data_IF_650143241825
#
_entry.id   IF_650143241825
#
_cell.length_a   1.000
_cell.length_b   1.000
_cell.length_c   1.000
_cell.angle_alpha   90.00
_cell.angle_beta   90.00
_cell.angle_gamma   90.00
#
_symmetry.space_group_name_H-M   'P 1'
#
loop_
_entity.id
_entity.type
_entity.pdbx_description
1 polymer ?
#
# COMPACT_ATOMS: atom_id res chain seq x y z
N UNK A 1 23.57 10.79 -19.56
CA UNK A 1 21.54 10.44 -19.75
C UNK A 1 21.68 9.51 -18.96
N UNK A 2 20.87 9.43 -17.38
CA UNK A 2 20.93 8.81 -16.28
C UNK A 2 20.49 7.41 -17.04
N UNK A 3 21.42 6.03 -16.45
CA UNK A 3 21.49 4.90 -16.85
C UNK A 3 19.85 4.18 -16.07
N UNK A 4 19.50 5.16 -15.14
CA UNK A 4 18.02 4.72 -14.75
C UNK A 4 16.61 4.86 -15.34
N UNK A 5 16.00 3.83 -15.76
CA UNK A 5 15.04 3.25 -16.98
C UNK A 5 14.55 2.33 -16.11
N UNK A 6 13.12 2.52 -16.58
CA UNK A 6 11.95 1.59 -16.02
C UNK A 6 11.72 0.38 -16.69
N UNK A 7 11.60 -0.92 -16.60
CA UNK A 7 11.47 -1.97 -17.47
C UNK A 7 9.73 -2.26 -16.90
N UNK A 8 8.71 -2.28 -18.21
CA UNK A 8 7.59 -2.06 -17.92
C UNK A 8 6.55 -3.33 -18.47
N UNK A 9 5.43 -3.84 -18.03
CA UNK A 9 4.39 -5.03 -18.98
C UNK A 9 4.09 -4.01 -20.03
N UNK A 10 3.83 -4.50 -21.48
CA UNK A 10 2.98 -4.06 -22.39
C UNK A 10 1.76 -3.95 -22.09
N UNK A 11 1.18 -4.78 -21.07
CA UNK A 11 0.01 -5.09 -20.93
C UNK A 11 -0.81 -3.66 -19.64
N UNK A 12 0.57 -2.89 -18.97
CA UNK A 12 0.57 -1.53 -18.17
C UNK A 12 -0.73 -0.78 -18.53
N UNK A 13 -1.63 -0.06 -17.34
CA UNK A 13 -2.50 0.80 -17.77
C UNK A 13 -1.61 2.31 -18.27
N UNK A 14 -2.09 2.72 -19.03
CA UNK A 14 -1.65 4.26 -19.82
C UNK A 14 -1.17 4.83 -18.15
N UNK A 15 -2.30 5.05 -17.60
CA UNK A 15 -1.57 6.18 -16.08
C UNK A 15 -0.49 5.55 -15.34
N UNK A 16 -0.15 4.53 -15.39
CA UNK A 16 1.43 4.10 -15.16
C UNK A 16 2.43 4.37 -16.18
N UNK A 17 2.17 4.57 -17.00
CA UNK A 17 3.05 5.27 -18.14
C UNK A 17 3.03 7.04 -18.28
N UNK A 18 2.26 7.36 -18.18
CA UNK A 18 2.01 8.89 -17.71
C UNK A 18 2.45 9.62 -16.17
N UNK A 19 2.60 8.23 -15.32
CA UNK A 19 3.22 8.74 -14.34
C UNK A 19 4.79 8.48 -14.08
N UNK A 20 5.47 7.44 -14.99
CA UNK A 20 6.36 7.12 -15.56
C UNK A 20 7.34 8.54 -15.89
N UNK A 21 6.92 9.30 -17.39
CA UNK A 21 6.87 10.49 -18.07
C UNK A 21 7.03 11.42 -17.18
N UNK A 22 5.78 11.55 -16.33
CA UNK A 22 5.83 13.03 -15.56
C UNK A 22 7.24 12.73 -14.22
N UNK A 23 7.65 11.88 -13.84
CA UNK A 23 8.66 11.48 -12.87
C UNK A 23 9.68 11.70 -13.72
N UNK A 24 10.34 12.09 -15.02
CA UNK A 24 11.09 12.00 -15.79
C UNK A 24 11.97 10.52 -15.92
N UNK A 25 11.02 9.49 -16.08
CA UNK A 25 11.69 8.18 -16.24
C UNK A 25 11.62 7.78 -17.13
N UNK A 26 12.94 7.31 -18.88
CA UNK A 26 12.62 6.69 -19.25
C UNK A 26 12.08 5.07 -19.36
N UNK A 27 11.43 4.90 -20.08
CA UNK A 27 10.80 2.94 -19.99
C UNK A 27 10.64 2.55 -21.13
N UNK A 28 11.06 0.75 -21.22
CA UNK A 28 11.19 -0.04 -21.59
C UNK A 28 10.11 -1.08 -21.65
N UNK A 29 9.87 -1.96 -22.86
CA UNK A 29 9.40 -2.97 -22.44
C UNK A 29 9.97 -4.46 -22.43
N UNK A 30 11.29 -4.22 -23.02
CA UNK A 30 12.64 -5.39 -23.58
C UNK A 30 13.86 -5.21 -22.52
N UNK A 31 13.64 -3.96 -21.67
CA UNK A 31 15.06 -3.69 -21.29
C UNK A 31 15.14 -4.83 -20.06
N UNK A 32 16.02 -5.97 -20.35
CA UNK A 32 16.52 -6.44 -19.01
C UNK A 32 17.37 -5.78 -17.82
N UNK A 33 18.30 -4.93 -18.57
CA UNK A 33 18.83 -4.05 -17.50
C UNK A 33 18.38 -3.06 -16.98
N UNK A 34 17.39 -3.33 -17.18
CA UNK A 34 16.37 -1.56 -16.28
C UNK A 34 16.80 -1.36 -14.74
N UNK A 35 16.80 -0.61 -13.96
CA UNK A 35 17.03 -0.75 -12.39
C UNK A 35 15.47 -0.51 -12.17
N UNK A 36 14.63 0.18 -12.77
CA UNK A 36 12.91 -0.34 -12.32
C UNK A 36 12.51 -1.58 -12.61
N UNK A 37 12.08 -2.29 -11.82
CA UNK A 37 11.05 -3.46 -12.77
C UNK A 37 9.64 -3.30 -12.44
N UNK A 38 8.90 -2.49 -13.42
CA UNK A 38 7.63 -2.38 -13.08
C UNK A 38 6.25 -3.70 -13.39
N UNK A 39 6.14 -4.01 -11.94
CA UNK A 39 5.29 -5.52 -12.23
C UNK A 39 3.74 -4.97 -11.89
N UNK A 40 2.70 -6.06 -12.44
CA UNK A 40 1.53 -6.04 -12.18
C UNK A 40 0.85 -6.46 -10.50
N UNK A 41 0.24 -6.06 -10.50
CA UNK A 41 -0.55 -6.25 -8.94
C UNK A 41 -0.56 -7.89 -8.98
N UNK A 42 -0.63 -8.08 -7.85
CA UNK A 42 -0.48 -9.75 -7.38
C UNK A 42 -1.41 -9.48 -5.96
N UNK A 43 -2.30 -10.01 -5.87
CA UNK A 43 -3.15 -10.61 -5.12
C UNK A 43 -2.96 -11.97 -4.38
N UNK A 44 -1.77 -12.60 -4.81
CA UNK A 44 -1.78 -13.71 -4.37
C UNK A 44 -1.08 -13.39 -2.59
N UNK A 45 -1.25 -13.71 -1.35
CA UNK A 45 -1.03 -13.85 -0.38
C UNK A 45 0.13 -14.27 0.20
N UNK A 46 0.93 -15.45 -0.69
CA UNK A 46 1.75 -15.69 -0.56
C UNK A 46 2.87 -15.29 -1.70
N UNK A 47 2.69 -14.76 -2.21
CA UNK A 47 3.77 -14.48 -3.53
C UNK A 47 5.28 -14.22 -2.79
N UNK A 48 6.37 -15.43 -2.55
CA UNK A 48 7.35 -15.15 -2.22
C UNK A 48 8.70 -14.76 -3.56
N UNK A 49 7.91 -15.33 -4.44
CA UNK A 49 8.96 -14.87 -5.72
C UNK A 49 9.18 -13.36 -6.03
N UNK A 50 9.61 -12.37 -5.58
CA UNK A 50 10.15 -11.50 -6.43
C UNK A 50 11.30 -11.29 -6.07
N UNK A 51 12.35 -12.55 -7.02
CA UNK A 51 13.47 -12.33 -7.19
C UNK A 51 13.83 -11.21 -7.89
N UNK A 52 14.58 -10.44 -7.35
CA UNK A 52 14.97 -9.56 -8.32
C UNK A 52 16.52 -10.31 -8.70
N UNK A 53 16.62 -10.48 -10.06
CA UNK A 53 17.64 -11.13 -10.75
C UNK A 53 18.78 -10.55 -10.33
N UNK A 54 18.86 -9.05 -9.88
CA UNK A 54 19.90 -8.14 -9.98
C UNK A 54 19.99 -7.58 -8.00
N UNK A 55 20.77 -7.75 -7.93
CA UNK A 55 21.56 -6.73 -6.12
C UNK A 55 21.24 -5.52 -6.68
N UNK A 56 20.85 -4.98 -7.60
CA UNK A 56 20.25 -3.51 -7.66
C UNK A 56 18.80 -3.09 -8.50
N UNK A 57 17.89 -4.26 -9.01
CA UNK A 57 16.72 -3.84 -9.20
C UNK A 57 15.42 -3.76 -8.45
N UNK A 58 14.86 -2.68 -8.84
CA UNK A 58 14.01 -2.09 -7.57
C UNK A 58 12.46 -2.48 -8.50
N UNK A 59 11.82 -2.98 -7.49
CA UNK A 59 10.52 -3.62 -7.77
C UNK A 59 9.34 -2.65 -6.82
N UNK A 60 7.93 -2.39 -7.52
CA UNK A 60 7.37 -1.58 -7.07
C UNK A 60 6.16 -3.00 -6.59
N UNK A 61 6.53 -4.35 -6.16
CA UNK A 61 6.04 -5.36 -5.18
C UNK A 61 7.05 -5.41 -3.86
N UNK A 62 6.16 -5.24 -3.08
CA UNK A 62 6.62 -6.00 -1.53
C UNK A 62 6.01 -7.39 -1.41
N UNK A 63 7.46 -8.72 -1.39
CA UNK A 63 6.83 -10.18 -0.91
C UNK A 63 5.62 -10.47 0.02
N UNK A 64 4.98 -11.02 0.02
CA UNK A 64 3.87 -11.68 1.15
C UNK A 64 3.37 -10.31 1.91
N UNK A 65 3.02 -9.48 0.93
CA UNK A 65 2.34 -8.11 0.65
C UNK A 65 0.49 -8.35 0.44
N UNK A 66 0.08 -9.49 0.23
CA UNK A 66 -0.84 -9.53 -0.24
C UNK A 66 -2.06 -10.24 1.01
N UNK A 67 -1.69 -10.69 2.47
CA UNK A 67 -1.97 -10.35 3.74
C UNK A 67 -2.64 -9.35 3.54
N UNK A 68 -2.63 -7.88 3.36
CA UNK A 68 -3.60 -6.56 3.80
C UNK A 68 -4.94 -6.61 2.77
N UNK A 69 -4.63 -7.16 1.32
CA UNK A 69 -5.86 -7.73 0.34
C UNK A 69 -6.61 -8.67 0.69
N UNK A 70 -6.33 -9.53 1.67
CA UNK A 70 -7.04 -10.69 1.49
C UNK A 70 -8.45 -10.27 3.10
N UNK A 71 -9.40 -9.72 2.87
CA UNK A 71 -10.76 -9.45 3.84
C UNK A 71 -10.34 -10.56 5.08
N UNK A 72 -10.44 -11.49 4.81
CA UNK A 72 -10.75 -12.99 5.72
C UNK A 72 -9.35 -12.65 6.50
N UNK A 73 -8.31 -13.14 5.82
CA UNK A 73 -7.01 -12.90 6.55
C UNK A 73 -6.20 -11.54 7.53
N UNK A 74 -6.99 -10.65 6.78
CA UNK A 74 -6.81 -9.24 7.53
C UNK A 74 -7.99 -8.97 8.72
N UNK A 75 -9.38 -9.39 8.63
CA UNK A 75 -9.90 -9.24 9.78
C UNK A 75 -9.77 -10.17 10.72
N UNK A 76 -9.33 -11.55 10.47
CA UNK A 76 -8.73 -12.38 11.53
C UNK A 76 -7.68 -11.90 12.22
N UNK A 77 -6.96 -11.44 11.85
CA UNK A 77 -5.69 -10.50 12.70
C UNK A 77 -6.39 -9.39 12.92
N UNK A 78 -7.27 -8.67 12.45
CA UNK A 78 -7.78 -7.34 13.09
C UNK A 78 -8.67 -7.92 14.16
N UNK A 79 -9.65 -8.88 14.39
CA UNK A 79 -10.12 -9.18 15.47
C UNK A 79 -9.37 -9.63 16.86
N UNK A 80 -8.27 -10.34 16.19
CA UNK A 80 -7.48 -11.10 17.57
C UNK A 80 -6.59 -9.77 18.01
N UNK A 81 -5.95 -8.63 17.41
CA UNK A 81 -5.42 -7.63 17.98
C UNK A 81 -6.73 -6.37 18.47
N UNK A 82 -7.43 -6.29 18.16
CA UNK A 82 -8.65 -5.26 18.91
C UNK A 82 -9.29 -5.48 20.18
N UNK A 83 -8.74 -7.04 20.58
CA UNK A 83 -8.76 -7.20 21.45
C UNK A 83 -7.66 -7.08 22.94
N UNK A 84 -6.86 -7.00 22.14
CA UNK A 84 -5.20 -6.68 22.92
C UNK A 84 -5.34 -4.92 22.54
N UNK A 85 -5.42 -4.25 22.20
CA UNK A 85 -5.14 -2.71 21.61
C UNK A 85 -7.00 -2.20 20.87
N UNK A 86 -7.43 -2.50 21.48
CA UNK A 86 -8.92 -1.70 21.55
C UNK A 86 -9.13 -0.87 20.72
N UNK A 87 -8.54 0.48 21.69
CA UNK A 87 -8.27 1.86 21.06
C UNK A 87 -7.52 2.66 19.65
N UNK A 88 -7.11 1.00 19.30
CA UNK A 88 -5.78 1.19 17.95
C UNK A 88 -6.81 0.95 17.04
N UNK A 89 -7.50 -0.66 17.31
CA UNK A 89 -8.14 -1.54 16.06
C UNK A 89 -9.80 -1.07 16.05
N UNK A 90 -10.31 -0.24 15.99
CA UNK A 90 -11.68 0.14 16.36
C UNK A 90 -12.19 0.69 15.01
N UNK A 91 -11.78 0.37 13.62
CA UNK A 91 -12.35 1.28 12.43
C UNK A 91 -12.48 0.07 11.35
N UNK A 92 -12.65 -0.83 11.92
CA UNK A 92 -13.63 -2.20 10.98
C UNK A 92 -15.05 -2.19 11.63
N UNK A 93 -15.60 -2.35 10.46
CA UNK A 93 -17.30 -2.09 10.49
C UNK A 93 -16.99 -3.74 11.95
N UNK A 94 -18.63 -4.29 11.86
CA UNK A 94 -18.58 -5.64 12.74
C UNK A 94 -18.75 -6.27 11.35
N UNK A 95 -18.10 -7.29 11.64
CA UNK A 95 -17.18 -8.32 10.56
C UNK A 95 -17.15 -9.73 10.86
N UNK A 96 -17.66 -10.98 9.93
CA UNK A 96 -17.45 -12.20 10.13
C UNK A 96 -16.47 -12.64 9.23
N UNK A 97 -16.01 -13.81 9.42
CA UNK A 97 -14.50 -14.58 8.92
C UNK A 97 -15.56 -15.62 8.32
N UNK A 98 -15.84 -15.97 7.33
CA UNK A 98 -16.15 -16.74 6.60
C UNK A 98 -15.44 -18.16 6.21
N UNK A 99 -15.18 -19.18 6.00
CA UNK A 99 -16.68 -20.13 6.71
C UNK A 99 -16.71 -20.12 8.23
N UNK A 100 -15.70 -20.02 8.99
CA UNK A 100 -15.35 -20.01 10.17
C UNK A 100 -17.21 -19.99 10.74
N UNK A 101 -17.40 -18.44 10.28
CA UNK A 101 -18.17 -17.62 11.46
C UNK A 101 -19.52 -17.65 10.63
N UNK A 102 -20.13 -18.40 9.57
CA UNK A 102 -20.86 -18.66 8.70
C UNK A 102 -22.20 -18.70 9.83
N UNK A 103 -22.49 -19.37 10.61
CA UNK A 103 -23.51 -19.38 11.72
C UNK A 103 -23.98 -18.25 12.02
N UNK A 104 -22.71 -17.76 12.63
CA UNK A 104 -23.16 -16.66 13.30
C UNK A 104 -23.59 -15.03 12.52
N UNK A 105 -22.69 -15.58 11.47
CA UNK A 105 -23.27 -14.00 10.10
C UNK A 105 -24.73 -14.28 10.01
N UNK A 106 -25.16 -15.68 9.92
CA UNK A 106 -26.24 -16.27 9.41
C UNK A 106 -27.57 -15.47 10.81
N UNK A 107 -27.18 -15.93 11.33
CA UNK A 107 -28.10 -15.32 12.86
C UNK A 107 -28.16 -14.13 12.69
N UNK A 108 -26.91 -13.28 12.62
CA UNK A 108 -27.38 -11.68 12.61
C UNK A 108 -27.80 -11.25 11.37
N UNK A 109 -27.92 -11.91 10.18
CA UNK A 109 -28.71 -11.58 9.09
C UNK A 109 -30.42 -11.75 9.61
N UNK A 110 -30.49 -13.09 10.01
CA UNK A 110 -31.87 -13.31 10.44
C UNK A 110 -32.58 -12.08 11.43
N UNK A 111 -31.35 -12.10 12.43
CA UNK A 111 -32.16 -11.05 13.53
C UNK A 111 -32.34 -9.48 13.06
N UNK A 112 -31.36 -8.81 12.21
CA UNK A 112 -31.30 -7.49 11.53
C UNK A 112 -31.77 -7.24 9.99
N UNK A 113 -32.43 -8.40 9.28
CA UNK A 113 -32.52 -7.74 8.19
C UNK A 113 -31.03 -7.88 7.40
N UNK A 114 -31.75 -8.76 6.09
CA UNK A 114 -29.90 -8.93 4.75
C UNK A 114 -29.40 -8.21 4.41
N UNK A 115 -30.78 -6.76 3.79
CA UNK A 115 -30.24 -5.40 3.36
C UNK A 115 -28.74 -4.83 3.90
N UNK A 116 -28.26 -4.90 5.24
CA UNK A 116 -27.71 -4.03 6.56
C UNK A 116 -26.45 -4.92 6.26
N UNK A 117 -26.53 -5.94 5.57
CA UNK A 117 -25.24 -6.96 5.25
C UNK A 117 -24.40 -7.01 4.12
N UNK A 118 -23.06 -6.86 3.61
CA UNK A 118 -22.36 -7.15 2.36
C UNK A 118 -21.69 -8.66 2.55
N UNK A 119 -21.30 -8.92 1.87
CA UNK A 119 -20.61 -10.53 1.52
C UNK A 119 -19.15 -9.91 0.69
N UNK A 120 -17.84 -10.31 1.10
CA UNK A 120 -16.73 -9.86 0.55
C UNK A 120 -16.39 -11.00 0.41
N UNK A 121 -15.58 -11.46 -1.13
CA UNK A 121 -15.04 -12.90 -1.43
C UNK A 121 -13.62 -11.96 -1.16
N UNK A 122 -12.44 -13.16 -0.61
CA UNK A 122 -11.17 -12.80 -0.87
C UNK A 122 -10.48 -12.78 -2.45
N UNK A 123 -9.72 -12.17 -3.01
CA UNK A 123 -8.98 -12.38 -4.38
C UNK A 123 -8.88 -13.62 -4.87
N UNK A 124 -8.46 -14.02 -5.48
CA UNK A 124 -8.83 -15.45 -6.40
C UNK A 124 -8.26 -15.32 -7.55
N UNK A 125 -6.81 -16.16 -8.16
CA UNK A 125 -6.54 -16.13 -9.50
C UNK A 125 -5.93 -14.76 -9.88
N UNK A 126 -5.37 -13.93 -9.09
CA UNK A 126 -4.77 -12.60 -9.55
C UNK A 126 -5.78 -11.55 -9.63
N UNK A 127 -7.23 -11.86 -9.63
CA UNK A 127 -8.35 -11.24 -9.59
C UNK A 127 -8.85 -9.92 -8.30
N UNK A 128 -9.84 -9.32 -8.11
CA UNK A 128 -9.75 -8.81 -6.61
C UNK A 128 -11.08 -10.02 -6.94
N UNK A 129 -11.35 -9.82 -5.08
CA UNK A 129 -12.47 -10.54 -4.47
C UNK A 129 -14.04 -9.35 -5.30
N UNK A 130 -15.21 -10.21 -5.08
CA UNK A 130 -16.42 -9.86 -5.20
C UNK A 130 -16.50 -9.92 -4.33
N UNK A 131 -17.90 -8.34 -4.34
CA UNK A 131 -18.44 -7.96 -3.14
C UNK A 131 -20.21 -8.08 -3.47
N UNK A 132 -21.04 -8.61 -2.91
CA UNK A 132 -22.55 -8.97 -3.19
C UNK A 132 -23.26 -8.42 -1.79
N UNK A 133 -24.02 -7.56 -2.11
CA UNK A 133 -25.23 -7.24 -1.76
C UNK A 133 -26.14 -7.95 -1.50
N UNK A 134 -27.23 -8.48 -0.41
CA UNK A 134 -28.17 -8.91 0.03
C UNK A 134 -27.83 -10.21 -0.27
N UNK A 135 -26.33 -11.27 0.61
CA UNK A 135 -26.00 -12.66 -0.17
C UNK A 135 -26.91 -13.69 -0.20
N UNK A 136 -26.96 -14.24 -0.94
CA UNK A 136 -27.69 -15.60 -0.96
C UNK A 136 -27.35 -16.46 0.23
N UNK A 137 -28.15 -17.42 0.93
CA UNK A 137 -27.57 -18.81 1.85
C UNK A 137 -26.29 -19.63 1.07
N UNK A 138 -26.34 -20.19 0.33
CA UNK A 138 -25.83 -21.01 -0.61
C UNK A 138 -23.98 -20.16 -0.66
N UNK A 139 -23.93 -18.94 -0.64
CA UNK A 139 -23.42 -18.08 -0.94
C UNK A 139 -22.04 -18.20 0.70
N UNK A 140 -23.28 -17.77 1.34
CA UNK A 140 -22.60 -17.56 2.91
C UNK A 140 -21.85 -18.97 3.68
N UNK A 141 -22.62 -20.12 3.16
CA UNK A 141 -22.41 -21.62 3.25
C UNK A 141 -21.09 -22.21 3.00
N UNK A 142 -20.66 -21.17 1.90
CA UNK A 142 -19.64 -22.05 1.05
C UNK A 142 -18.02 -21.71 1.65
N UNK A 143 -17.51 -23.29 1.48
CA UNK A 143 -16.31 -22.71 1.76
C UNK A 143 -15.49 -22.18 1.33
N UNK A 144 -15.36 -21.19 0.71
CA UNK A 144 -15.35 -20.34 -0.01
C UNK A 144 -14.45 -18.89 1.28
N UNK A 145 -13.31 -18.82 1.17
CA UNK A 145 -12.50 -17.63 1.99
C UNK A 145 -13.10 -16.04 1.65
N UNK A 146 -14.07 -15.77 2.35
CA UNK A 146 -14.63 -14.56 2.65
C UNK A 146 -14.73 -13.70 3.71
N UNK A 147 -15.10 -12.51 3.87
CA UNK A 147 -16.10 -11.45 5.24
C UNK A 147 -17.44 -11.38 5.14
N UNK A 148 -18.11 -11.59 5.96
CA UNK A 148 -19.60 -10.96 6.23
C UNK A 148 -19.59 -9.76 7.02
N UNK A 149 -19.84 -8.76 6.43
CA UNK A 149 -19.69 -7.24 7.12
C UNK A 149 -20.93 -6.48 7.22
N UNK A 150 -21.37 -6.21 8.39
CA UNK A 150 -22.14 -5.17 8.46
C UNK A 150 -22.05 -3.89 7.66
N UNK A 151 -22.85 -3.41 6.78
CA UNK A 151 -22.91 -1.99 6.02
C UNK A 151 -22.79 -1.14 6.81
N UNK A 152 -22.12 0.05 7.20
CA UNK A 152 -21.70 1.38 7.78
C UNK A 152 -23.18 2.34 7.29
N UNK A 153 -23.71 3.16 7.59
CA UNK A 153 -24.43 4.54 7.95
C UNK A 153 -23.55 5.25 7.22
N UNK A 154 -22.72 5.51 5.91
CA UNK A 154 -22.19 6.41 5.22
C UNK A 154 -22.74 7.91 6.15
N UNK A 155 -21.87 8.75 5.88
CA UNK A 155 -22.32 10.08 5.94
C UNK A 155 -22.62 11.02 4.68
N UNK A 156 -23.61 11.23 4.05
CA UNK A 156 -24.32 12.12 3.07
C UNK A 156 -23.82 13.72 2.79
N UNK A 157 -22.95 13.54 2.02
CA UNK A 157 -23.03 15.48 1.80
C UNK A 157 -23.17 15.91 0.74
N UNK A 158 -24.09 17.34 0.47
CA UNK A 158 -24.91 17.12 -0.70
C UNK A 158 -25.87 15.97 -1.24
N UNK A 159 -26.47 15.43 -0.13
CA UNK A 159 -27.85 14.36 -0.56
C UNK A 159 -27.04 12.83 -0.80
N UNK A 160 -25.51 12.84 -1.29
CA UNK A 160 -24.87 11.21 -1.84
C UNK A 160 -23.82 10.89 -0.80
N UNK A 161 -23.78 9.68 -0.37
CA UNK A 161 -22.59 8.89 0.15
C UNK A 161 -21.29 8.92 -0.21
N UNK A 162 -20.69 9.28 0.58
CA UNK A 162 -18.95 9.37 0.29
C UNK A 162 -18.03 8.17 0.48
N UNK A 163 -17.24 7.99 -0.73
CA UNK A 163 -16.24 7.45 -0.76
C UNK A 163 -15.30 7.90 -0.66
N UNK A 164 -14.02 7.73 0.58
CA UNK A 164 -12.85 8.56 0.30
C UNK A 164 -11.52 7.20 0.24
N UNK A 165 -10.91 7.67 -0.63
CA UNK A 165 -9.72 7.25 -1.68
C UNK A 165 -8.31 7.92 -0.97
N UNK A 166 -7.43 7.16 -0.35
CA UNK A 166 -6.12 7.58 0.46
C UNK A 166 -5.19 6.97 -0.29
N UNK A 167 -4.31 7.45 -0.71
CA UNK A 167 -2.82 7.21 -0.78
C UNK A 167 -1.62 6.72 -0.45
N UNK A 168 -1.11 5.98 -0.23
CA UNK A 168 0.16 5.17 0.83
C UNK A 168 1.31 4.59 0.00
N UNK A 169 2.37 4.97 0.30
CA UNK A 169 3.39 4.27 -0.09
C UNK A 169 4.43 3.93 0.96
N UNK A 170 4.55 2.29 0.77
CA UNK A 170 5.65 1.80 1.35
C UNK A 170 6.75 2.19 0.92
N UNK A 171 7.99 2.60 1.54
CA UNK A 171 9.37 3.08 0.42
C UNK A 171 10.40 1.97 0.50
N UNK A 172 9.97 1.13 2.22
CA UNK A 172 10.93 0.52 2.50
C UNK A 172 10.49 -0.49 3.67
N UNK A 173 10.96 -2.03 3.88
CA UNK A 173 10.17 -3.08 5.27
C UNK A 173 10.81 -2.72 5.82
N UNK A 174 12.38 -2.98 5.40
CA UNK A 174 13.47 -2.85 6.96
C UNK A 174 14.68 -1.76 6.80
N UNK A 175 14.57 -0.52 7.13
CA UNK A 175 13.57 -0.31 7.83
C UNK A 175 12.49 0.31 7.49
N UNK A 176 11.31 0.08 8.39
CA UNK A 176 9.99 0.31 7.96
C UNK A 176 9.55 1.41 7.97
N UNK A 177 9.19 2.31 6.81
CA UNK A 177 8.74 3.56 6.58
C UNK A 177 7.48 3.96 5.38
N UNK A 178 6.74 4.27 5.91
CA UNK A 178 4.86 4.18 5.70
C UNK A 178 4.83 5.83 5.69
N UNK A 179 4.53 5.98 4.28
CA UNK A 179 4.19 7.50 3.55
C UNK A 179 2.82 7.52 3.19
N UNK A 180 1.84 8.45 3.63
CA UNK A 180 0.70 9.18 3.09
C UNK A 180 0.73 10.39 2.73
N UNK A 181 0.24 9.76 1.14
CA UNK A 181 0.00 11.40 0.26
C UNK A 181 -0.70 12.09 0.88
N UNK A 182 -0.70 13.74 0.87
CA UNK A 182 -1.41 14.76 1.50
C UNK A 182 -2.75 14.82 0.82
N UNK A 183 -3.46 14.19 -0.12
CA UNK A 183 -4.48 14.27 -0.48
C UNK A 183 -5.10 13.00 -1.05
N UNK A 184 -6.35 13.18 -1.69
CA UNK A 184 -6.56 12.00 -1.64
C UNK A 184 -7.89 12.59 -2.54
N UNK A 185 -8.70 11.03 -2.70
CA UNK A 185 -10.11 11.01 -4.14
C UNK A 185 -11.19 11.17 -3.13
N UNK A 186 -12.49 12.00 -2.88
CA UNK A 186 -14.06 11.51 -2.67
C UNK A 186 -14.45 11.32 -3.81
N UNK A 187 -15.03 10.54 -4.04
CA UNK A 187 -16.06 10.12 -5.09
C UNK A 187 -17.87 10.29 -4.00
N UNK A 188 -18.57 11.06 -4.84
CA UNK A 188 -19.93 10.98 -4.18
C UNK A 188 -20.82 9.90 -5.21
N UNK A 189 -21.49 8.99 -4.71
CA UNK A 189 -22.02 7.89 -4.44
C UNK A 189 -23.25 7.96 -5.10
N UNK A 190 -24.13 7.65 -5.75
CA UNK A 190 -25.62 7.37 -5.73
C UNK A 190 -26.09 6.04 -5.27
N UNK A 191 -25.25 4.62 -5.37
CA UNK A 191 -25.44 3.52 -5.79
C UNK A 191 -24.97 2.75 -4.41
N UNK A 192 -25.27 1.57 -3.42
CA UNK A 192 -24.17 1.05 -3.00
C UNK A 192 -22.81 0.29 -3.84
N UNK A 193 -23.65 -0.24 -5.03
CA UNK A 193 -22.45 -0.67 -6.14
C UNK A 193 -20.80 0.38 -6.26
N UNK A 194 -21.40 1.75 -6.50
CA UNK A 194 -20.52 2.66 -6.41
C UNK A 194 -19.27 3.09 -5.40
N UNK A 195 -20.40 2.89 -4.13
CA UNK A 195 -19.75 3.43 -2.74
C UNK A 195 -18.50 2.21 -2.29
N UNK A 196 -19.15 0.60 -2.61
CA UNK A 196 -18.15 -0.53 -2.15
C UNK A 196 -17.62 -1.17 -3.00
N UNK A 197 -17.79 -0.87 -4.34
CA UNK A 197 -16.89 -1.38 -5.56
C UNK A 197 -16.26 -0.17 -6.37
N UNK A 198 -15.25 -0.63 -7.02
CA UNK A 198 -14.67 0.73 -7.72
C UNK A 198 -15.58 0.84 -9.24
N UNK A 199 -16.81 0.73 -9.35
CA UNK A 199 -17.44 0.63 -10.47
C UNK A 199 -17.90 2.29 -10.41
N UNK A 200 -17.30 3.13 -11.30
CA UNK A 200 -17.47 4.74 -11.04
C UNK A 200 -18.58 4.84 -12.13
N UNK A 201 -19.72 5.60 -11.99
CA UNK A 201 -20.77 6.37 -12.77
C UNK A 201 -19.67 7.31 -13.59
N UNK A 202 -20.06 7.70 -14.94
CA UNK A 202 -19.45 8.93 -15.46
C UNK A 202 -19.96 10.20 -15.31
N UNK A 203 -21.07 9.98 -14.48
CA UNK A 203 -21.77 11.09 -14.01
C UNK A 203 -21.72 11.75 -12.55
N UNK A 204 -20.96 10.78 -11.75
CA UNK A 204 -20.71 10.55 -10.59
C UNK A 204 -19.48 11.88 -10.17
N UNK A 205 -20.05 12.49 -9.28
CA UNK A 205 -18.85 13.90 -8.49
C UNK A 205 -18.07 13.03 -8.15
N UNK A 206 -16.44 14.22 -8.21
CA UNK A 206 -15.48 13.96 -7.33
C UNK A 206 -14.65 15.32 -6.90
N UNK A 207 -13.87 14.65 -5.74
CA UNK A 207 -13.37 16.26 -5.39
C UNK A 207 -11.90 16.04 -4.73
N UNK A 208 -10.80 16.87 -4.40
CA UNK A 208 -9.85 16.46 -3.56
C UNK A 208 -9.87 15.67 -1.92
N UNK A 209 -9.69 15.40 -1.40
CA UNK A 209 -9.62 14.32 0.13
C UNK A 209 -9.51 16.26 0.81
N UNK A 210 -8.36 16.63 0.34
CA UNK A 210 -8.06 18.32 1.16
C UNK A 210 -8.95 19.48 0.85
N UNK A 211 -9.87 19.00 0.45
CA UNK A 211 -11.09 19.96 0.20
C UNK A 211 -12.26 19.50 0.74
N UNK A 212 -12.37 18.55 0.97
CA UNK A 212 -13.46 17.70 2.08
C UNK A 212 -13.17 18.20 3.35
N UNK A 213 -11.87 17.90 3.26
CA UNK A 213 -11.57 18.43 5.04
C UNK A 213 -11.63 19.78 5.61
N UNK A 214 -11.28 20.35 4.46
CA UNK A 214 -11.04 21.90 4.48
C UNK A 214 -12.68 22.62 4.74
N UNK A 215 -13.73 21.75 4.20
CA UNK A 215 -15.34 22.13 3.82
C UNK A 215 -15.60 21.31 5.17
N UNK A 216 -15.30 20.11 5.67
CA UNK A 216 -15.96 19.88 7.56
C UNK A 216 -15.32 20.69 8.76
N UNK A 217 -13.96 21.53 8.62
CA UNK A 217 -13.69 22.17 9.59
C UNK A 217 -14.60 23.69 9.49
N UNK A 218 -14.73 24.32 8.21
CA UNK A 218 -15.53 24.87 7.92
C UNK A 218 -16.75 25.26 8.41
N UNK A 219 -17.68 23.94 8.29
CA UNK A 219 -18.83 23.81 8.52
C UNK A 219 -19.62 23.14 9.90
N UNK A 220 -18.32 22.14 9.94
CA UNK A 220 -18.80 21.37 11.03
C UNK A 220 -17.88 21.41 12.45
N UNK A 221 -16.57 22.58 12.42
CA UNK A 221 -15.63 23.03 13.63
C UNK A 221 -14.65 22.23 13.95
N UNK A 222 -14.78 20.92 12.94
CA UNK A 222 -13.50 19.70 12.91
C UNK A 222 -12.25 19.86 12.26
N UNK A 223 -11.40 19.96 13.29
CA UNK A 223 -9.86 20.54 12.43
C UNK A 223 -9.50 19.43 11.81
N UNK A 224 -8.69 19.75 10.45
CA UNK A 224 -8.95 19.01 9.48
C UNK A 224 -7.45 17.93 9.77
N UNK A 225 -6.48 18.91 10.95
CA UNK A 225 -5.60 18.15 11.63
C UNK A 225 -5.54 16.82 12.01
N UNK A 226 -7.24 16.54 12.95
CA UNK A 226 -7.66 15.42 13.69
C UNK A 226 -8.14 14.45 12.73
N UNK A 227 -8.72 14.65 11.54
CA UNK A 227 -9.12 14.00 10.37
C UNK A 227 -8.15 13.23 9.80
N UNK A 228 -6.86 13.96 9.38
CA UNK A 228 -5.71 13.62 8.98
C UNK A 228 -5.07 12.44 9.57
N UNK A 229 -4.74 13.01 11.22
CA UNK A 229 -4.53 11.93 12.58
C UNK A 229 -4.74 10.68 12.82
N UNK A 230 -6.22 10.67 12.32
CA UNK A 230 -7.20 9.54 12.52
C UNK A 230 -6.35 8.39 11.42
N UNK A 231 -7.24 9.01 10.00
CA UNK A 231 -6.61 8.75 8.72
C UNK A 231 -5.22 7.61 8.90
N UNK A 232 -4.13 8.76 9.13
CA UNK A 232 -2.65 8.08 9.19
C UNK A 232 -2.28 6.84 10.39
N UNK A 233 -3.40 7.45 11.42
CA UNK A 233 -3.38 5.95 12.71
C UNK A 233 -4.45 5.02 11.67
N UNK A 234 -4.79 4.99 10.91
CA UNK A 234 -5.54 3.66 10.64
C UNK A 234 -4.92 2.64 9.41
N UNK A 235 -3.94 3.41 8.74
CA UNK A 235 -3.08 3.37 7.54
C UNK A 235 -2.12 2.41 8.46
N UNK A 236 -1.42 3.42 8.91
CA UNK A 236 -0.05 2.61 9.55
C UNK A 236 -0.06 1.39 10.89
N UNK A 237 -1.75 1.60 11.59
CA UNK A 237 -1.80 -0.05 12.37
C UNK A 237 -2.42 -1.13 11.39
N UNK A 238 -3.01 -0.75 10.01
CA UNK A 238 -3.42 -1.62 9.55
C UNK A 238 -1.92 -2.47 8.97
N UNK A 239 -1.26 -1.64 8.61
CA UNK A 239 0.01 -2.38 7.54
C UNK A 239 0.65 -2.83 8.77
N UNK A 240 1.03 -2.60 10.07
CA UNK A 240 1.72 -3.18 11.21
C UNK A 240 0.49 -4.68 11.23
N UNK A 241 -0.33 -4.87 11.12
CA UNK A 241 -0.73 -6.17 10.82
C UNK A 241 -0.26 -7.09 10.09
N UNK A 242 0.01 -7.06 8.81
CA UNK A 242 0.44 -7.24 8.20
C UNK A 242 2.21 -7.80 8.07
N UNK A 243 2.93 -6.56 9.18
CA UNK A 243 4.42 -6.56 8.72
C UNK A 243 5.06 -7.96 9.21
N UNK A 244 4.78 -8.53 10.75
CA UNK A 244 5.41 -10.21 10.64
C UNK A 244 5.14 -10.78 9.63
N UNK A 245 4.19 -10.47 8.70
CA UNK A 245 4.09 -11.93 7.50
C UNK A 245 5.03 -11.54 6.38
N UNK A 246 5.08 -10.17 6.30
CA UNK A 246 5.74 -9.76 5.03
C UNK A 246 7.53 -9.26 5.08
N UNK A 247 7.46 -8.60 6.15
CA UNK A 247 9.00 -8.59 6.91
C UNK A 247 10.18 -10.00 6.50
N UNK A 248 10.07 -10.97 6.85
CA UNK A 248 10.92 -11.56 6.58
C UNK A 248 11.05 -12.20 5.03
N UNK A 249 10.77 -11.55 4.11
CA UNK A 249 10.42 -11.93 2.79
C UNK A 249 11.46 -10.68 2.03
N UNK A 250 11.21 -9.56 3.10
CA UNK A 250 12.50 -8.26 2.86
C UNK A 250 13.11 -7.88 3.77
N UNK A 251 14.11 -8.40 3.65
CA UNK A 251 15.20 -8.14 4.52
C UNK A 251 16.43 -7.36 3.88
N UNK A 252 16.40 -7.65 2.49
CA UNK A 252 17.20 -7.23 1.89
C UNK A 252 17.09 -5.72 1.41
N UNK A 253 18.05 -4.74 2.15
CA UNK A 253 17.98 -3.68 1.57
C UNK A 253 19.00 -2.38 1.76
N UNK A 254 19.88 -2.42 0.84
CA UNK A 254 21.43 -2.66 1.41
C UNK A 254 21.50 -2.21 -0.31
N UNK A 255 22.08 -0.91 -0.70
CA UNK A 255 21.98 -0.05 -0.30
C UNK A 255 20.97 0.67 -0.05
N UNK A 256 19.82 0.85 -0.57
CA UNK A 256 18.87 1.29 -0.75
C UNK A 256 17.63 -0.32 -0.78
N UNK A 257 16.63 0.62 -0.61
CA UNK A 257 15.40 -0.32 -0.74
C UNK A 257 15.22 -1.08 -2.16
N UNK A 258 14.84 -2.12 -2.63
CA UNK A 258 14.74 -2.87 -3.61
C UNK A 258 12.98 -3.27 -3.59
N UNK A 259 12.58 -3.13 -2.31
CA UNK A 259 11.23 -2.84 -2.78
C UNK A 259 10.36 -1.89 -2.83
N UNK A 260 9.51 -1.75 -3.02
CA UNK A 260 8.22 -0.13 -2.70
C UNK A 260 7.22 -1.21 -3.06
N UNK A 261 6.19 -0.38 -2.61
CA UNK A 261 4.20 -0.40 -2.40
C UNK A 261 3.87 0.62 -2.64
N UNK A 262 2.66 0.83 -3.30
CA UNK A 262 2.30 1.93 -3.35
C UNK A 262 0.68 1.22 -3.35
N UNK A 263 -0.14 1.69 -2.53
CA UNK A 263 -1.41 1.11 -1.95
C UNK A 263 -2.77 2.29 -2.29
N UNK A 264 -4.01 1.53 -2.41
CA UNK A 264 -4.71 2.72 -1.90
C UNK A 264 -5.70 2.23 -0.80
N UNK A 265 -6.35 3.29 0.07
CA UNK A 265 -7.12 2.44 0.64
C UNK A 265 -8.31 3.26 1.04
N UNK A 266 -9.52 2.34 0.88
CA UNK A 266 -10.56 2.70 0.61
C UNK A 266 -11.51 2.64 2.01
N UNK A 267 -11.60 4.09 2.58
CA UNK A 267 -12.81 4.49 3.41
C UNK A 267 -13.92 5.31 3.86
N UNK A 268 -14.64 4.83 4.18
CA UNK A 268 -16.64 4.96 4.35
C UNK A 268 -15.79 5.89 5.72
N UNK A 269 -16.77 7.07 5.85
CA UNK A 269 -17.39 7.88 6.86
C UNK A 269 -18.49 8.04 7.65
N UNK A 270 -18.94 8.05 8.68
CA UNK A 270 -20.21 7.74 9.21
C UNK A 270 -20.60 9.36 9.51
N UNK A 271 -21.81 9.74 10.18
CA UNK A 271 -22.40 10.84 10.66
C UNK A 271 -21.59 11.19 12.25
N UNK A 272 -20.53 10.24 12.80
CA UNK A 272 -20.21 11.13 13.86
C UNK A 272 -18.50 11.29 13.06
N UNK A 273 -18.37 11.47 11.97
CA UNK A 273 -17.12 11.09 11.35
C UNK A 273 -15.80 10.74 11.73
N UNK A 274 -16.56 9.31 11.65
CA UNK A 274 -15.65 8.20 12.41
C UNK A 274 -15.25 7.66 11.03
N UNK A 275 -13.83 7.36 10.67
CA UNK A 275 -13.12 6.58 9.10
C UNK A 275 -13.63 5.46 9.79
N UNK A 276 -13.99 4.21 8.78
CA UNK A 276 -13.98 2.80 8.47
C UNK A 276 -13.27 2.33 7.41
N UNK A 277 -12.16 1.08 7.45
CA UNK A 277 -11.66 0.73 6.20
C UNK A 277 -12.63 0.05 5.23
N UNK A 278 -12.78 0.25 4.47
CA UNK A 278 -13.70 -0.81 3.44
C UNK A 278 -12.74 -1.41 2.79
N UNK A 279 -11.31 -1.02 2.37
CA UNK A 279 -10.64 -2.61 1.45
C UNK A 279 -9.25 -1.27 1.20
N UNK A 280 -8.26 -2.39 1.03
CA UNK A 280 -6.93 -2.11 0.98
C UNK A 280 -6.72 -2.98 -0.38
N UNK A 281 -5.63 -1.96 -1.60
CA UNK A 281 -5.47 -2.21 -2.99
C UNK A 281 -4.36 -2.38 -3.42
N UNK A 282 -3.83 -3.25 -3.94
CA UNK A 282 -2.44 -2.98 -4.71
C UNK A 282 -2.02 -1.96 -5.45
N UNK A 283 -3.50 -1.70 -6.21
CA UNK A 283 -3.85 -0.83 -7.54
C UNK A 283 -3.99 0.28 -7.52
N UNK A 284 -3.38 1.67 -7.58
CA UNK A 284 -4.84 2.86 -8.41
C UNK A 284 -5.80 2.08 -9.02
N UNK A 285 -6.94 2.33 -9.16
CA UNK A 285 -7.90 2.05 -9.90
C UNK A 285 -7.44 3.23 -11.58
N UNK A 286 -7.29 2.59 -12.71
CA UNK A 286 -7.22 3.54 -14.13
C UNK A 286 -8.77 3.89 -14.51
N UNK A 287 -9.77 3.55 -13.60
CA UNK A 287 -11.16 4.07 -14.02
C UNK A 287 -11.01 5.57 -13.33
N UNK A 288 -11.48 6.28 -13.89
CA UNK A 288 -11.40 7.76 -13.53
C UNK A 288 -12.96 8.88 -14.08
N UNK A 289 -13.36 9.78 -13.48
CA UNK A 289 -14.80 10.36 -14.07
C UNK A 289 -14.46 11.41 -14.91
N UNK A 290 -13.05 11.99 -14.83
CA UNK A 290 -12.73 13.56 -15.65
C UNK A 290 -11.28 13.33 -15.79
N UNK A 291 -10.42 14.52 -16.18
CA UNK A 291 -9.34 14.29 -16.67
C UNK A 291 -8.47 15.10 -15.71
N UNK A 292 -9.40 15.34 -14.35
CA UNK A 292 -8.80 16.10 -13.26
C UNK A 292 -8.43 15.27 -12.39
N UNK A 293 -9.06 14.21 -11.82
CA UNK A 293 -8.88 12.90 -11.06
C UNK A 293 -8.04 12.09 -11.84
N UNK A 294 -7.88 12.25 -13.52
CA UNK A 294 -6.53 11.41 -13.83
C UNK A 294 -5.47 11.38 -13.57
N UNK A 295 -5.32 13.10 -13.70
CA UNK A 295 -4.36 13.84 -12.87
C UNK A 295 -3.84 13.93 -12.01
N UNK A 296 -4.41 13.68 -10.78
CA UNK A 296 -4.14 13.35 -9.67
C UNK A 296 -3.60 12.08 -9.39
N UNK A 297 -4.75 11.21 -10.51
CA UNK A 297 -4.20 9.89 -10.04
C UNK A 297 -2.27 9.73 -10.62
N UNK A 298 -2.07 10.08 -11.72
CA UNK A 298 -0.75 10.42 -12.39
C UNK A 298 0.24 11.12 -11.65
N UNK A 299 -0.59 12.11 -10.82
CA UNK A 299 0.85 12.83 -10.12
C UNK A 299 1.04 11.90 -8.59
N UNK A 300 0.16 11.35 -8.09
CA UNK A 300 0.13 10.49 -6.80
C UNK A 300 1.17 9.53 -7.27
N UNK A 301 1.59 8.71 -8.67
CA UNK A 301 2.06 7.70 -8.92
C UNK A 301 3.64 8.22 -9.37
N UNK A 302 3.62 9.18 -9.86
CA UNK A 302 4.69 10.19 -10.11
C UNK A 302 5.68 10.39 -8.90
N UNK A 303 4.66 10.90 -8.00
CA UNK A 303 5.36 11.30 -6.48
C UNK A 303 6.12 10.11 -5.75
N UNK A 304 5.02 9.39 -6.03
CA UNK A 304 5.41 7.67 -5.22
C UNK A 304 6.26 7.21 -5.77
N UNK A 305 6.44 6.96 -7.51
CA UNK A 305 8.36 6.91 -7.71
C UNK A 305 9.43 7.46 -6.83
N UNK A 306 9.09 8.78 -7.24
CA UNK A 306 10.13 9.72 -7.04
C UNK A 306 10.25 9.62 -5.24
N UNK A 307 9.46 9.29 -4.70
CA UNK A 307 9.85 9.07 -3.33
C UNK A 307 10.42 8.02 -2.53
N UNK A 308 9.99 6.61 -3.46
CA UNK A 308 10.16 5.38 -3.34
C UNK A 308 12.01 5.33 -4.02
N UNK A 309 12.23 6.10 -4.73
CA UNK A 309 13.69 5.61 -5.42
C UNK A 309 14.44 7.21 -5.23
N UNK A 310 15.48 6.69 -4.56
CA UNK A 310 16.45 7.72 -4.09
C UNK A 310 17.49 7.92 -5.63
N UNK A 311 16.93 8.21 -6.36
CA UNK A 311 17.24 8.96 -8.14
C UNK A 311 18.93 9.58 -7.74
N UNK A 312 18.91 10.45 -7.11
CA UNK A 312 20.52 11.29 -6.70
C UNK A 312 21.39 10.66 -5.98
N UNK A 313 21.35 9.93 -4.97
CA UNK A 313 22.05 8.74 -4.69
C UNK A 313 22.39 7.74 -4.58
N UNK A 314 21.46 6.61 -6.13
CA UNK A 314 21.64 5.73 -6.83
C UNK A 314 22.70 6.34 -7.79
N UNK A 315 22.69 7.54 -8.49
CA UNK A 315 23.13 7.92 -9.74
C UNK A 315 24.70 7.93 -8.91
N UNK A 316 24.55 8.74 -7.73
CA UNK A 316 26.21 9.01 -7.11
C UNK A 316 27.14 7.46 -6.68
N UNK A 317 25.77 6.40 -6.09
CA UNK A 317 26.72 5.10 -6.09
C UNK A 317 27.29 4.46 -7.50
N UNK A 318 26.28 4.65 -8.37
CA UNK A 318 26.38 4.15 -10.01
C UNK A 318 28.13 4.92 -10.24
N UNK A 319 28.34 6.44 -10.11
CA UNK A 319 29.04 6.81 -10.75
C UNK A 319 30.62 6.84 -9.35
N UNK A 320 30.56 6.58 -8.18
CA UNK A 320 31.34 5.86 -7.13
C UNK A 320 32.23 4.74 -8.11
N UNK A 321 31.00 3.77 -7.70
CA UNK A 321 31.68 2.72 -8.10
C UNK A 321 32.00 2.27 -10.26
N UNK A 322 31.75 3.15 -10.55
CA UNK A 322 32.60 3.39 -12.08
C UNK A 322 34.17 3.99 -11.64
N UNK A 323 34.41 5.22 -11.08
CA UNK A 323 35.39 5.53 -10.56
C UNK A 323 36.32 4.18 -10.24
N UNK A 324 36.02 3.53 -8.95
CA UNK A 324 36.47 2.69 -8.27
C UNK A 324 36.99 1.38 -9.19
N UNK A 325 36.32 0.73 -9.97
CA UNK A 325 36.14 -0.14 -11.26
C UNK A 325 37.57 0.21 -12.16
N UNK A 326 37.52 1.58 -12.70
CA UNK A 326 38.72 2.03 -13.16
C UNK A 326 39.91 1.57 -12.46
N UNK A 327 39.92 1.89 -11.32
CA UNK A 327 41.39 2.06 -10.25
C UNK A 327 41.69 0.42 -10.41
N UNK A 328 40.51 -0.60 -10.32
CA UNK A 328 41.13 -1.92 -10.17
C UNK A 328 41.52 -2.78 -11.37
N UNK A 329 40.74 -2.67 -12.48
CA UNK A 329 41.02 -2.60 -13.76
C UNK A 329 42.77 -2.73 -14.28
N UNK A 330 43.01 -2.13 -13.70
CA UNK A 330 44.93 -1.78 -13.89
C UNK A 330 45.32 -3.23 -13.42
N UNK A 331 44.52 -4.25 -12.89
CA UNK A 331 45.35 -5.55 -12.31
C UNK A 331 45.17 -6.37 -11.92
N UNK A 332 43.64 -6.52 -12.69
CA UNK A 332 42.95 -8.62 -13.26
C UNK A 332 42.27 -8.56 -14.21
N UNK A 333 42.57 -9.20 -15.36
CA UNK A 333 42.13 -10.07 -16.91
C UNK A 333 41.30 -11.40 -16.27
N UNK A 334 40.30 -11.94 -15.47
CA UNK A 334 39.88 -12.38 -15.76
C UNK A 334 38.33 -12.70 -15.29
N UNK A 335 37.35 -12.98 -16.05
CA UNK A 335 36.11 -13.30 -16.05
C UNK A 335 35.90 -13.84 -15.14
N UNK A 336 34.78 -13.11 -14.14
CA UNK A 336 34.39 -13.64 -12.15
C UNK A 336 32.80 -13.81 -12.91
N UNK A 337 32.68 -15.23 -12.14
CA UNK A 337 31.24 -15.81 -11.63
C UNK A 337 30.36 -14.92 -11.27
N UNK A 338 29.12 -15.18 -11.28
CA UNK A 338 27.91 -14.25 -10.23
C UNK A 338 28.43 -14.74 -8.82
N UNK A 339 29.15 -15.17 -8.77
CA UNK A 339 29.50 -15.56 -6.95
C UNK A 339 30.49 -14.10 -6.77
N UNK A 340 31.27 -13.81 -7.66
CA UNK A 340 32.25 -13.17 -7.50
C UNK A 340 31.58 -11.62 -7.35
N UNK A 341 30.42 -11.27 -7.76
CA UNK A 341 29.95 -10.22 -7.70
C UNK A 341 29.30 -9.20 -6.43
N UNK A 342 28.87 -10.36 -5.25
CA UNK A 342 28.68 -10.17 -4.33
C UNK A 342 29.74 -9.67 -3.81
N UNK A 343 30.98 -10.68 -3.54
CA UNK A 343 32.08 -10.22 -2.50
C UNK A 343 32.68 -8.80 -3.12
N UNK A 344 32.82 -8.31 -4.79
CA UNK A 344 33.25 -7.08 -4.99
C UNK A 344 32.29 -5.66 -4.38
N UNK A 345 31.38 -6.26 -4.73
CA UNK A 345 30.25 -5.50 -3.75
C UNK A 345 30.24 -5.19 -2.13
N UNK A 346 30.60 -5.99 -1.74
CA UNK A 346 30.81 -6.17 0.24
C UNK A 346 32.09 -5.28 0.34
N UNK A 347 33.12 -5.39 -1.04
CA UNK A 347 34.76 -4.79 -0.63
C UNK A 347 33.61 -2.95 -0.79
N UNK A 348 33.26 -2.93 -2.07
CA UNK A 348 32.65 -1.58 -2.83
C UNK A 348 32.47 -0.59 -1.38
N UNK A 349 31.49 -1.12 -0.57
CA UNK A 349 30.72 -0.75 0.40
C UNK A 349 31.49 -0.50 1.63
N UNK A 350 32.18 -1.75 1.57
CA UNK A 350 33.69 -1.02 2.75
C UNK A 350 34.79 0.06 2.76
N UNK A 351 34.85 0.01 1.66
CA UNK A 351 35.87 1.16 1.02
C UNK A 351 34.95 2.21 0.88
N UNK A 352 33.78 2.36 1.39
CA UNK A 352 32.74 3.52 1.02
C UNK A 352 31.62 3.25 1.87
N UNK A 353 31.97 3.72 3.19
CA UNK A 353 31.11 3.80 4.41
C UNK A 353 29.75 4.98 4.93
N UNK A 354 30.08 6.04 3.57
CA UNK A 354 29.17 7.02 3.43
C UNK A 354 27.99 6.21 2.69
N UNK A 355 27.82 5.08 1.92
CA UNK A 355 26.93 4.56 1.36
C UNK A 355 26.02 4.35 2.10
N UNK A 356 26.41 3.32 3.43
CA UNK A 356 25.52 3.01 4.50
C UNK A 356 24.68 3.95 5.11
N UNK A 357 25.10 5.00 5.35
CA UNK A 357 24.02 5.86 5.50
C UNK A 357 23.37 6.68 4.87
N UNK A 358 23.10 6.00 3.31
CA UNK A 358 22.36 6.83 2.48
C UNK A 358 20.58 6.29 2.06
N UNK A 359 20.40 4.88 2.78
CA UNK A 359 19.07 4.67 3.68
C UNK A 359 18.38 5.68 5.14
N UNK A 360 19.13 5.73 5.55
CA UNK A 360 18.57 6.21 6.77
C UNK A 360 18.35 7.42 6.92
N UNK A 361 19.43 8.50 5.92
CA UNK A 361 19.65 9.59 5.99
C UNK A 361 18.29 9.91 4.82
N UNK A 362 17.86 9.03 3.87
CA UNK A 362 17.01 9.44 2.86
C UNK A 362 15.72 9.45 3.42
N UNK A 363 15.52 7.68 4.35
CA UNK A 363 14.26 8.02 5.12
C UNK A 363 14.06 9.18 6.27
N UNK A 364 15.02 9.68 6.73
CA UNK A 364 14.98 10.60 8.24
C UNK A 364 15.13 11.99 7.43
N UNK A 365 15.07 12.30 6.34
CA UNK A 365 15.72 13.53 6.15
C UNK A 365 13.71 13.98 5.56
N UNK A 366 13.92 15.08 6.73
CA UNK A 366 12.63 16.18 6.38
C UNK A 366 12.14 16.64 5.16
N UNK A 367 13.27 16.29 3.89
CA UNK A 367 13.32 16.47 2.48
C UNK A 367 11.89 16.32 2.09
N UNK A 368 11.19 17.19 1.94
CA UNK A 368 9.42 16.63 1.49
C UNK A 368 9.40 16.06 0.23
N UNK A 369 9.54 15.00 0.27
CA UNK A 369 9.19 13.94 -0.99
C UNK A 369 7.69 14.63 -1.03
N UNK A 370 7.90 15.66 -2.05
CA UNK A 370 7.01 16.20 -3.12
C UNK A 370 5.29 16.33 -2.06
N UNK A 371 4.23 15.72 -2.06
CA UNK A 371 2.96 15.69 -1.36
C UNK A 371 2.93 14.62 -0.71
N UNK A 372 4.37 13.61 0.00
CA UNK A 372 4.07 13.04 0.85
C UNK A 372 4.11 13.36 2.07
N UNK A 373 3.73 13.26 2.99
CA UNK A 373 3.93 12.78 4.30
C UNK A 373 4.58 11.71 5.07
N UNK A 374 5.50 11.71 5.88
CA UNK A 374 6.07 10.22 6.71
C UNK A 374 5.01 10.13 7.97
N UNK A 375 4.53 9.46 7.94
CA UNK A 375 3.73 8.53 8.42
C UNK A 375 4.01 7.67 10.02
N UNK A 376 5.31 7.07 8.99
CA UNK A 376 5.86 5.81 10.00
C UNK A 376 7.50 5.62 9.49
N UNK A 377 8.49 6.07 10.59
CA UNK A 377 8.38 6.36 11.71
C UNK A 377 8.38 7.88 12.06
N UNK A 378 7.47 8.13 12.87
CA UNK A 378 7.16 9.35 13.40
C UNK A 378 7.96 10.29 14.39
N UNK A 379 8.56 10.87 14.73
CA UNK A 379 9.07 11.55 15.70
C UNK A 379 7.98 11.77 16.89
N UNK A 380 6.44 12.24 16.14
CA UNK A 380 5.46 12.55 17.11
C UNK A 380 4.96 11.51 17.81
N UNK A 381 4.63 10.29 17.05
CA UNK A 381 4.21 9.08 17.58
C UNK A 381 5.39 7.83 17.77
N UNK A 382 6.75 8.35 17.68
CA UNK A 382 7.29 6.99 17.63
C UNK A 382 7.43 5.94 19.07
N UNK A 383 7.23 6.63 20.19
CA UNK A 383 7.35 5.36 21.05
C UNK A 383 5.74 4.69 20.81
N UNK A 384 5.12 5.05 20.60
CA UNK A 384 3.25 4.77 20.84
C UNK A 384 3.07 3.63 19.69
N UNK A 385 3.78 3.57 18.78
CA UNK A 385 4.17 3.07 17.35
C UNK A 385 4.59 2.02 17.80
N UNK A 386 6.32 2.12 18.04
CA UNK A 386 7.54 1.32 18.39
C UNK A 386 6.42 0.07 19.85
N UNK A 387 5.75 0.87 20.16
CA UNK A 387 5.34 -0.15 21.63
C UNK A 387 3.85 -1.42 21.36
N UNK A 388 3.24 -0.67 19.51
CA UNK A 388 1.89 -0.97 19.02
C UNK A 388 2.76 -2.34 18.15
N UNK A 389 4.17 -2.13 17.21
CA UNK A 389 4.45 -3.05 16.88
C UNK A 389 5.51 -4.15 17.61
N UNK A 390 5.68 -3.71 18.82
CA UNK A 390 6.18 -4.64 19.77
C UNK A 390 4.98 -6.05 20.40
N UNK A 391 4.26 -5.33 20.31
CA UNK A 391 2.86 -6.15 20.63
C UNK A 391 2.79 -6.59 19.72
N UNK A 392 2.16 -6.39 18.29
CA UNK A 392 2.29 -7.62 17.77
C UNK A 392 3.03 -8.60 17.06
N UNK A 393 4.46 -8.11 16.90
CA UNK A 393 5.38 -9.15 16.94
C UNK A 393 5.59 -9.93 18.06
N UNK A 394 5.27 -9.80 19.41
CA UNK A 394 5.01 -10.84 20.55
C UNK A 394 4.51 -11.85 20.24
N UNK A 395 3.12 -11.84 19.26
CA UNK A 395 1.67 -12.56 19.52
C UNK A 395 2.56 -13.83 18.43
N UNK A 396 1.97 -15.18 18.71
CA UNK A 396 2.47 -16.09 17.99
C UNK A 396 1.63 -16.21 16.58
N UNK A 397 2.48 -16.19 15.56
CA UNK A 397 2.01 -15.99 13.87
C UNK A 397 1.05 -17.57 13.61
N UNK A 398 0.42 -18.23 14.25
CA UNK A 398 -0.03 -19.71 13.90
C UNK A 398 -1.43 -19.19 12.79
N UNK A 399 -2.04 -18.16 12.78
CA UNK A 399 -3.34 -17.95 11.76
C UNK A 399 -3.35 -18.38 10.48
N UNK A 400 -1.80 -18.30 9.68
CA UNK A 400 -1.37 -18.75 8.30
C UNK A 400 -1.39 -20.42 7.96
N UNK A 401 -1.37 -21.04 9.20
CA UNK A 401 -1.14 -23.01 9.10
C UNK A 401 -2.30 -23.37 8.74
N UNK A 402 -2.92 -22.74 8.18
CA UNK A 402 -4.06 -23.36 7.70
C UNK A 402 -5.12 -22.91 5.98
#
# INVERSE_FOLDING_TARGET
MSHIRARVNAKLSSIVLDALRDAGLPYSFTDSNALINWVEPNYNLLNKSITSKSLYTITNQIAGIGILYSGSVFSRLYQKFSRILPDIYDYLPPTYVLPYQNMDFMNKIKKNGRDKFIYKSDPKNNEPGQILFNPPDYIIMSDDSAIGQKKINSISIDCQEIKISAFVLIASVSPLAIFVYRDGIVHYCNTNEELYNDTIDKNSRFQPLSELFERIENEYSIKESKLWDNLHRIVVSSIFLGYPYFKPYNTESYPYSHNFQLLQFDFLMDTNWKFYLNKIEPVISSSHINIQEYLLKVKFLSDGILAAIPIPEIQHIFDSRRNWWKKTDTKSTEATDISSGETIWSEFIQNNPEIENYQTQFLQSDKKYANFKLAYPSSKNKEKYSNILQTIASVPLEIIKK
#
